data_IF_776136793114
#
_entry.id   IF_776136793114
#
_cell.length_a   1.000
_cell.length_b   1.000
_cell.length_c   1.000
_cell.angle_alpha   90.00
_cell.angle_beta   90.00
_cell.angle_gamma   90.00
#
_symmetry.space_group_name_H-M   'P 1'
#
loop_
_entity.id
_entity.type
_entity.pdbx_description
1 polymer ?
#
# COMPACT_ATOMS: atom_id res chain seq x y z
N UNK A 1 -36.78 -12.19 66.12
CA UNK A 1 -35.76 -11.38 65.00
C UNK A 1 -35.28 -12.06 63.69
N UNK A 2 -36.01 -12.27 62.73
CA UNK A 2 -36.27 -12.53 61.70
C UNK A 2 -34.57 -12.04 60.80
N UNK A 3 -33.68 -12.61 59.98
CA UNK A 3 -32.57 -11.97 59.78
C UNK A 3 -33.31 -12.06 58.00
N UNK A 4 -33.65 -11.12 57.06
CA UNK A 4 -33.37 -11.26 55.95
C UNK A 4 -32.60 -11.51 55.17
N UNK A 5 -31.87 -12.35 54.23
CA UNK A 5 -30.58 -12.70 53.59
C UNK A 5 -31.21 -11.75 52.07
N UNK A 6 -30.87 -10.66 51.87
CA UNK A 6 -30.72 -10.21 50.80
C UNK A 6 -29.46 -10.91 49.53
N UNK A 7 -29.84 -11.70 48.80
CA UNK A 7 -29.26 -12.28 47.47
C UNK A 7 -29.16 -11.16 46.57
N UNK A 8 -27.98 -10.25 46.36
CA UNK A 8 -28.02 -10.02 45.57
C UNK A 8 -27.74 -10.87 44.32
N UNK A 9 -28.09 -11.09 43.32
CA UNK A 9 -27.89 -11.65 42.03
C UNK A 9 -27.15 -10.53 40.71
N UNK A 10 -26.08 -11.04 40.83
CA UNK A 10 -25.34 -10.45 39.79
C UNK A 10 -25.41 -11.02 38.63
N UNK A 11 -26.05 -10.20 37.80
CA UNK A 11 -26.66 -10.25 36.54
C UNK A 11 -25.01 -10.24 35.38
N UNK A 12 -24.52 -11.18 35.48
CA UNK A 12 -23.21 -10.93 34.49
C UNK A 12 -23.87 -11.16 32.95
N UNK A 13 -23.60 -9.69 32.45
CA UNK A 13 -24.30 -9.98 31.11
C UNK A 13 -22.99 -10.47 30.32
N UNK A 14 -22.81 -11.47 29.90
CA UNK A 14 -21.81 -11.58 29.18
C UNK A 14 -22.72 -11.43 27.38
N UNK A 15 -21.95 -10.06 27.54
CA UNK A 15 -21.82 -9.90 25.71
C UNK A 15 -20.87 -10.68 24.82
N UNK A 16 -21.90 -11.63 24.28
CA UNK A 16 -21.46 -12.91 23.35
C UNK A 16 -20.57 -12.00 22.53
N UNK A 17 -19.84 -11.89 21.82
CA UNK A 17 -19.15 -11.34 21.03
C UNK A 17 -19.95 -12.03 19.72
N UNK A 18 -20.42 -11.71 18.81
CA UNK A 18 -21.11 -12.11 17.52
C UNK A 18 -20.16 -12.71 16.85
N UNK A 19 -19.79 -13.83 16.47
CA UNK A 19 -18.95 -14.05 15.60
C UNK A 19 -18.95 -13.71 14.02
N UNK A 20 -17.89 -12.71 13.59
CA UNK A 20 -18.72 -11.79 12.64
C UNK A 20 -18.90 -12.36 11.24
N UNK A 21 -19.92 -12.35 10.98
CA UNK A 21 -20.99 -12.87 9.93
C UNK A 21 -20.05 -12.81 8.16
N UNK A 22 -19.30 -13.95 7.69
CA UNK A 22 -18.58 -13.44 6.16
C UNK A 22 -19.29 -12.52 5.26
N UNK A 23 -18.63 -11.73 4.48
CA UNK A 23 -19.56 -11.36 3.59
C UNK A 23 -19.78 -12.32 2.31
N UNK A 24 -20.37 -12.61 1.46
CA UNK A 24 -20.75 -13.74 0.07
C UNK A 24 -20.60 -12.31 -0.60
N UNK A 25 -20.90 -11.07 -1.07
CA UNK A 25 -20.72 -9.71 -1.85
C UNK A 25 -19.98 -8.85 -1.13
N UNK A 26 -19.08 -7.83 -2.41
CA UNK A 26 -18.44 -6.78 -1.80
C UNK A 26 -19.63 -5.96 -1.96
N UNK A 27 -18.98 -4.47 -1.45
CA UNK A 27 -19.70 -3.09 -1.78
C UNK A 27 -20.12 -2.67 -3.43
N UNK A 28 -19.03 -3.35 -4.14
CA UNK A 28 -19.67 -3.35 -5.51
C UNK A 28 -21.06 -3.60 -5.93
N UNK A 29 -21.61 -4.55 -5.10
CA UNK A 29 -22.87 -5.48 -5.61
C UNK A 29 -23.83 -4.39 -4.54
N UNK A 30 -23.31 -4.39 -3.13
CA UNK A 30 -24.19 -4.58 -2.14
C UNK A 30 -24.41 -2.66 -1.20
N UNK A 31 -23.27 -1.89 -2.42
CA UNK A 31 -22.95 -0.37 -1.58
C UNK A 31 -22.70 -0.07 -0.27
N UNK A 32 -22.93 -2.00 0.56
CA UNK A 32 -23.10 -1.57 2.09
C UNK A 32 -21.28 -1.75 2.59
N UNK A 33 -20.89 -1.12 3.38
CA UNK A 33 -19.25 -0.95 3.85
C UNK A 33 -19.86 -1.11 5.79
N UNK A 34 -19.07 -1.86 6.33
CA UNK A 34 -18.45 -3.01 7.57
C UNK A 34 -17.99 -1.42 8.39
N UNK A 35 -18.65 -1.02 10.03
CA UNK A 35 -18.03 -0.09 10.73
C UNK A 35 -17.56 -1.38 11.63
N UNK A 36 -15.88 -2.06 11.48
CA UNK A 36 -15.79 -3.33 12.62
C UNK A 36 -15.38 -2.23 13.93
N UNK A 37 -15.35 -0.91 14.23
CA UNK A 37 -15.21 -0.51 15.83
C UNK A 37 -16.45 -0.47 16.06
N UNK A 38 -17.79 -0.07 15.60
CA UNK A 38 -19.17 -0.14 16.13
C UNK A 38 -19.45 -1.53 16.38
N UNK A 39 -18.81 -2.70 15.50
CA UNK A 39 -19.50 -4.04 15.66
C UNK A 39 -18.33 -4.54 17.01
N UNK A 40 -17.35 -3.94 17.10
CA UNK A 40 -16.46 -4.26 18.63
C UNK A 40 -16.64 -3.44 20.01
N UNK A 41 -17.62 -2.92 19.70
CA UNK A 41 -18.14 -1.87 20.59
C UNK A 41 -17.71 -0.25 21.15
N UNK A 42 -17.35 0.29 20.07
CA UNK A 42 -17.02 1.22 20.44
C UNK A 42 -17.89 2.23 19.68
N UNK A 43 -18.51 3.65 20.67
CA UNK A 43 -19.21 4.55 19.80
C UNK A 43 -18.89 5.13 18.61
N UNK A 44 -19.87 5.29 18.23
CA UNK A 44 -20.02 5.85 16.31
C UNK A 44 -18.94 7.50 16.64
N UNK A 45 -19.76 8.18 17.34
CA UNK A 45 -19.49 9.74 17.64
C UNK A 45 -17.93 9.46 18.37
N UNK A 46 -17.65 8.71 18.76
CA UNK A 46 -15.24 8.26 19.12
C UNK A 46 -14.73 7.89 17.60
N UNK A 47 -15.91 7.03 17.30
CA UNK A 47 -14.54 6.74 15.80
C UNK A 47 -15.18 7.28 14.87
N UNK A 48 -16.11 8.25 14.77
CA UNK A 48 -15.84 9.08 13.59
C UNK A 48 -14.86 10.90 14.51
N UNK A 49 -14.93 11.14 15.26
CA UNK A 49 -13.82 12.22 16.24
C UNK A 49 -12.20 11.54 16.22
N UNK A 50 -12.43 10.07 16.43
CA UNK A 50 -10.71 9.34 16.21
C UNK A 50 -10.20 9.41 14.39
N UNK A 51 -11.27 9.24 13.81
CA UNK A 51 -11.05 8.84 12.16
C UNK A 51 -10.53 10.57 11.54
N UNK A 52 -11.31 11.40 12.06
CA UNK A 52 -11.03 12.94 11.90
C UNK A 52 -9.71 13.77 12.89
N UNK A 53 -9.28 13.12 14.38
CA UNK A 53 -7.94 13.07 14.94
C UNK A 53 -6.93 12.60 13.94
N UNK A 54 -7.47 11.27 13.71
CA UNK A 54 -5.87 10.75 12.22
C UNK A 54 -5.37 11.11 10.91
N UNK A 55 -6.77 12.10 10.76
CA UNK A 55 -6.89 12.42 9.17
C UNK A 55 -6.17 14.08 9.48
N UNK A 56 -6.32 14.83 10.78
CA UNK A 56 -5.62 15.90 10.60
C UNK A 56 -4.44 15.91 11.45
N UNK A 57 -3.83 14.85 12.06
CA UNK A 57 -2.34 14.46 12.54
C UNK A 57 -1.76 14.16 11.06
N UNK A 58 -2.53 13.49 10.30
CA UNK A 58 -1.56 13.82 8.83
C UNK A 58 -1.56 14.67 8.01
N UNK A 59 -2.26 15.66 7.85
CA UNK A 59 -2.46 16.78 7.01
C UNK A 59 -2.76 18.13 7.71
N UNK A 60 -3.03 18.10 8.81
CA UNK A 60 -3.25 19.71 9.72
C UNK A 60 -2.08 19.67 10.86
N UNK A 61 -2.22 18.55 11.77
CA UNK A 61 -1.24 18.52 13.14
C UNK A 61 0.01 18.95 12.73
N UNK A 62 0.57 18.79 14.04
CA UNK A 62 2.11 19.19 13.91
C UNK A 62 3.00 17.69 13.66
N UNK A 63 2.62 16.42 13.31
CA UNK A 63 3.00 15.35 12.54
C UNK A 63 3.09 15.90 11.15
N UNK A 64 2.24 16.22 10.51
CA UNK A 64 1.44 16.89 9.17
C UNK A 64 2.63 16.86 8.40
N UNK A 65 2.78 15.96 6.80
CA UNK A 65 2.95 15.50 5.69
C UNK A 65 2.93 15.94 4.69
N UNK A 66 1.14 16.79 4.60
CA UNK A 66 0.74 17.65 3.57
C UNK A 66 1.58 19.36 3.87
N UNK A 67 1.82 19.63 3.05
CA UNK A 67 2.07 21.19 2.55
C UNK A 67 2.02 21.81 1.45
N UNK A 68 1.22 22.88 2.02
CA UNK A 68 0.63 24.12 0.63
C UNK A 68 1.55 24.89 0.24
N UNK A 69 1.93 24.75 -1.25
CA UNK A 69 2.94 25.60 -2.04
C UNK A 69 2.41 27.35 -2.50
N UNK A 70 2.27 27.97 -2.33
CA UNK A 70 1.68 29.22 -2.95
C UNK A 70 -0.38 29.12 -2.88
N UNK A 71 -0.76 29.79 -3.93
CA UNK A 71 -2.18 29.50 -3.79
C UNK A 71 -3.20 28.75 -4.25
N UNK A 72 -1.93 28.13 -4.41
CA UNK A 72 -3.24 26.59 -5.83
C UNK A 72 -2.19 25.32 -5.61
N UNK A 73 -1.11 24.93 -5.17
CA UNK A 73 -0.33 23.88 -4.75
C UNK A 73 -0.42 23.17 -3.88
N UNK A 74 -0.05 21.95 -3.58
CA UNK A 74 0.68 21.63 -2.38
C UNK A 74 1.33 19.60 -2.41
N UNK A 75 2.13 19.99 -1.52
CA UNK A 75 2.46 17.95 -2.09
C UNK A 75 2.45 17.31 -0.41
N UNK A 76 2.43 15.94 -0.54
CA UNK A 76 2.98 15.02 0.61
C UNK A 76 4.53 14.98 0.58
N UNK A 77 4.92 15.00 2.14
CA UNK A 77 6.25 14.66 2.06
C UNK A 77 6.80 13.78 2.73
N UNK A 78 7.86 12.87 2.15
CA UNK A 78 9.27 12.29 2.94
C UNK A 78 9.62 13.20 3.91
N UNK A 79 9.17 13.17 4.91
CA UNK A 79 9.64 14.25 6.14
C UNK A 79 11.33 13.70 5.98
N UNK A 80 11.64 12.58 6.12
CA UNK A 80 12.69 12.26 6.63
C UNK A 80 13.63 12.27 5.27
N UNK A 81 13.33 11.93 4.36
CA UNK A 81 14.02 11.88 3.09
C UNK A 81 14.03 13.22 2.35
N UNK A 82 13.34 14.24 2.58
CA UNK A 82 12.71 15.47 2.41
C UNK A 82 12.38 15.87 0.91
N UNK A 83 11.92 14.65 0.46
CA UNK A 83 10.98 14.67 -0.81
C UNK A 83 9.58 14.47 -1.08
N UNK A 84 9.25 14.24 -1.78
CA UNK A 84 7.68 13.99 -2.55
C UNK A 84 7.65 12.98 -3.05
N UNK A 85 7.04 12.08 -2.93
CA UNK A 85 6.81 10.64 -3.84
C UNK A 85 5.75 10.16 -4.60
N UNK A 86 5.73 9.54 -5.41
CA UNK A 86 4.58 8.97 -6.17
C UNK A 86 3.85 8.55 -5.10
N UNK A 87 3.97 7.63 -4.52
CA UNK A 87 3.48 6.95 -3.12
C UNK A 87 2.76 8.36 -2.52
N UNK A 88 3.24 8.90 -1.34
CA UNK A 88 2.42 10.17 -0.48
C UNK A 88 1.45 10.72 -1.62
N UNK A 89 2.24 11.24 -2.81
CA UNK A 89 1.16 11.97 -3.01
C UNK A 89 -0.49 11.33 -3.26
N UNK A 90 -0.20 10.17 -4.51
CA UNK A 90 -1.26 9.24 -4.95
C UNK A 90 -1.89 9.02 -3.15
N UNK A 91 -1.44 8.53 -2.27
CA UNK A 91 -2.43 8.20 -1.53
C UNK A 91 -3.08 9.66 -0.62
N UNK A 92 -2.35 10.60 -0.77
CA UNK A 92 -2.96 11.98 -0.17
C UNK A 92 -4.39 12.56 -1.33
N UNK A 93 -3.89 12.01 -2.48
CA UNK A 93 -5.31 12.19 -3.24
C UNK A 93 -6.52 11.07 -3.32
N UNK A 94 -5.92 9.91 -3.02
CA UNK A 94 -7.09 9.13 -2.52
C UNK A 94 -7.75 9.79 -1.23
N UNK A 95 -6.56 9.84 -0.07
CA UNK A 95 -7.17 10.25 1.18
C UNK A 95 -8.20 11.62 1.40
N UNK A 96 -8.27 12.52 0.24
CA UNK A 96 -8.68 13.77 0.01
C UNK A 96 -10.16 13.36 -0.41
N UNK A 97 -10.01 12.81 -1.57
CA UNK A 97 -11.17 12.36 -2.51
C UNK A 97 -12.53 11.51 -1.27
N UNK A 98 -11.67 10.81 -0.68
CA UNK A 98 -12.64 9.98 0.31
C UNK A 98 -12.97 11.06 1.39
N UNK A 99 -12.51 11.96 2.33
CA UNK A 99 -12.83 12.98 2.62
C UNK A 99 -13.57 14.06 2.35
N UNK A 100 -13.63 14.16 1.13
CA UNK A 100 -14.16 15.05 0.41
C UNK A 100 -13.67 16.44 0.49
N UNK A 101 -12.23 16.87 0.73
CA UNK A 101 -11.37 17.71 0.51
C UNK A 101 -11.23 18.09 -0.81
N UNK A 102 -11.42 18.78 -1.63
CA UNK A 102 -11.72 18.74 -2.49
C UNK A 102 -10.42 19.59 -2.99
N UNK A 103 -10.20 20.92 -2.26
CA UNK A 103 -9.01 22.27 -2.02
C UNK A 103 -7.72 21.18 -2.02
N UNK A 104 -7.62 20.33 -1.18
CA UNK A 104 -6.58 19.72 -0.85
C UNK A 104 -6.01 18.54 -2.04
N UNK A 105 -6.85 17.87 -2.89
CA UNK A 105 -7.04 17.21 -3.95
C UNK A 105 -6.05 18.01 -4.96
N UNK A 106 -7.07 19.02 -5.32
CA UNK A 106 -6.73 20.01 -6.54
C UNK A 106 -5.22 20.33 -6.48
N UNK A 107 -4.75 20.75 -4.84
CA UNK A 107 -3.51 21.27 -4.77
C UNK A 107 -2.80 20.03 -5.40
N UNK A 108 -3.01 19.26 -4.88
CA UNK A 108 -1.88 17.54 -4.75
C UNK A 108 -1.79 17.61 -6.17
N UNK A 109 -3.03 17.63 -6.77
CA UNK A 109 -3.52 17.36 -8.49
C UNK A 109 -2.35 18.20 -9.47
N UNK A 110 -2.49 19.70 -9.30
CA UNK A 110 -1.39 20.69 -9.66
C UNK A 110 -0.10 20.42 -9.26
N UNK A 111 0.09 20.03 -8.01
CA UNK A 111 1.92 19.88 -7.90
C UNK A 111 2.28 18.88 -8.80
N UNK A 112 1.60 17.32 -8.88
CA UNK A 112 1.87 16.21 -9.14
C UNK A 112 2.07 16.21 -10.73
N UNK A 113 1.14 17.32 -11.45
CA UNK A 113 1.02 17.21 -12.88
C UNK A 113 2.34 18.26 -13.03
N UNK A 114 2.39 19.29 -12.64
CA UNK A 114 3.43 20.18 -12.90
C UNK A 114 4.67 19.64 -13.02
N UNK A 115 5.00 18.76 -11.97
CA UNK A 115 6.82 18.59 -11.35
C UNK A 115 7.13 17.19 -11.76
N UNK A 116 6.03 16.14 -11.30
CA UNK A 116 5.99 14.49 -11.28
C UNK A 116 5.65 14.37 -12.65
N UNK A 117 4.79 14.48 -13.40
CA UNK A 117 4.36 13.95 -14.71
C UNK A 117 5.08 14.59 -15.62
N UNK A 118 5.58 13.40 -17.03
CA UNK A 118 6.48 13.77 -17.83
C UNK A 118 5.18 14.41 -18.74
N UNK A 119 5.48 15.16 -19.50
CA UNK A 119 4.77 15.93 -20.66
C UNK A 119 4.93 15.56 -21.82
N UNK A 120 6.22 15.16 -21.87
CA UNK A 120 6.66 14.26 -23.23
C UNK A 120 7.51 13.37 -23.58
N UNK A 121 7.95 12.53 -24.72
CA UNK A 121 9.23 11.46 -24.44
C UNK A 121 8.69 9.87 -24.21
N UNK A 122 9.24 9.33 -24.05
CA UNK A 122 9.17 8.19 -23.93
C UNK A 122 8.00 7.68 -22.94
N UNK A 123 8.10 8.47 -21.54
CA UNK A 123 7.44 8.46 -20.46
C UNK A 123 6.68 9.34 -20.13
N UNK A 124 6.07 9.75 -21.28
CA UNK A 124 4.56 10.45 -21.66
C UNK A 124 3.73 10.28 -20.79
N UNK A 125 3.08 10.87 -19.49
CA UNK A 125 2.10 10.54 -19.33
C UNK A 125 2.24 9.80 -17.77
N UNK A 126 3.45 8.94 -17.80
CA UNK A 126 3.70 8.42 -16.86
C UNK A 126 4.73 9.61 -15.31
N UNK A 127 5.01 9.01 -14.20
CA UNK A 127 5.72 10.12 -13.25
C UNK A 127 6.80 9.09 -12.71
N UNK A 128 7.55 10.98 -12.59
CA UNK A 128 8.58 10.77 -11.96
C UNK A 128 8.40 10.64 -10.28
N UNK A 129 8.77 9.28 -9.73
CA UNK A 129 8.60 8.28 -8.59
C UNK A 129 9.38 9.53 -7.65
N UNK A 130 9.94 10.37 -7.40
CA UNK A 130 10.56 11.37 -6.39
C UNK A 130 11.01 12.21 -6.99
N UNK A 131 10.79 13.49 -6.22
CA UNK A 131 10.84 14.72 -6.30
C UNK A 131 11.41 15.22 -4.81
N UNK A 132 12.05 16.57 -5.20
CA UNK A 132 12.45 17.29 -4.30
C UNK A 132 11.20 18.11 -3.87
N UNK A 133 11.19 19.01 -3.02
CA UNK A 133 9.72 19.85 -2.44
C UNK A 133 9.69 21.19 -3.23
N UNK A 134 11.24 21.32 -3.86
CA UNK A 134 11.00 22.46 -5.31
C UNK A 134 10.34 21.98 -5.63
N UNK A 135 10.21 20.53 -6.66
CA UNK A 135 10.17 20.10 -7.88
C UNK A 135 11.01 19.56 -8.49
N UNK A 136 12.39 19.98 -8.21
CA UNK A 136 13.59 19.01 -8.41
C UNK A 136 13.16 17.75 -8.60
N UNK A 137 13.35 17.12 -9.51
CA UNK A 137 13.23 15.29 -10.22
C UNK A 137 14.00 14.93 -9.77
N UNK A 138 14.31 13.81 -8.85
CA UNK A 138 15.45 13.28 -8.16
C UNK A 138 15.69 11.55 -8.99
N UNK A 139 14.84 11.21 -9.51
CA UNK A 139 14.72 10.41 -10.58
C UNK A 139 13.89 10.34 -11.84
N UNK A 140 13.93 10.19 -12.62
CA UNK A 140 12.77 10.57 -13.91
C UNK A 140 12.29 9.12 -14.47
N UNK A 141 12.37 8.09 -13.63
CA UNK A 141 11.80 6.63 -13.46
C UNK A 141 10.74 6.91 -13.00
N UNK A 142 9.99 6.00 -13.18
CA UNK A 142 8.40 5.65 -12.20
C UNK A 142 8.33 4.14 -11.40
N UNK A 143 7.45 5.04 -10.36
CA UNK A 143 7.07 3.70 -9.41
C UNK A 143 5.93 3.32 -9.88
N UNK A 144 5.33 1.92 -10.24
CA UNK A 144 4.29 1.23 -10.97
C UNK A 144 3.09 1.80 -9.73
N UNK A 145 3.15 1.50 -8.20
CA UNK A 145 2.32 1.51 -7.26
C UNK A 145 1.56 3.14 -7.02
N UNK A 146 2.50 4.37 -7.45
CA UNK A 146 1.94 5.83 -7.47
C UNK A 146 0.58 6.01 -8.96
N UNK A 147 1.17 5.25 -9.84
CA UNK A 147 -0.18 5.25 -11.10
C UNK A 147 -1.49 4.59 -11.19
N UNK A 148 -0.95 3.27 -10.13
CA UNK A 148 -3.00 2.69 -9.61
C UNK A 148 -3.08 3.97 -8.42
N UNK A 149 -2.64 4.44 -7.80
CA UNK A 149 -3.35 5.22 -6.72
C UNK A 149 -4.06 6.77 -7.31
N UNK A 150 -3.47 6.92 -8.54
CA UNK A 150 -3.48 8.20 -9.34
C UNK A 150 -4.52 8.17 -10.30
N UNK A 151 -5.03 7.01 -10.90
CA UNK A 151 -5.92 6.71 -12.10
C UNK A 151 -7.44 6.31 -10.90
N UNK A 152 -7.41 5.31 -10.01
CA UNK A 152 -8.44 5.10 -9.06
C UNK A 152 -8.78 6.49 -8.21
N UNK A 153 -8.06 7.53 -7.76
CA UNK A 153 -8.18 8.72 -7.16
C UNK A 153 -8.79 9.52 -8.39
N UNK A 154 -8.83 9.93 -9.17
CA UNK A 154 -8.73 10.81 -10.53
C UNK A 154 -10.21 10.01 -10.54
N UNK A 155 -10.96 8.92 -10.93
CA UNK A 155 -11.87 8.35 -11.10
C UNK A 155 -12.96 8.34 -10.46
N UNK A 156 -12.34 8.27 -8.80
CA UNK A 156 -13.33 8.81 -7.68
C UNK A 156 -13.76 10.44 -7.83
N UNK A 157 -12.58 11.20 -8.12
CA UNK A 157 -13.07 13.02 -8.18
C UNK A 157 -13.88 13.32 -9.19
N UNK A 158 -13.53 12.55 -10.26
CA UNK A 158 -14.64 12.77 -11.30
C UNK A 158 -16.07 12.45 -10.63
N UNK A 159 -15.93 10.91 -10.00
CA UNK A 159 -17.53 10.94 -9.93
C UNK A 159 -17.92 11.01 -8.54
N UNK A 160 -17.40 11.91 -7.63
CA UNK A 160 -17.66 12.44 -6.42
C UNK A 160 -17.93 14.26 -6.65
N UNK A 161 -17.26 15.23 -8.04
CA UNK A 161 -17.42 16.01 -7.78
C UNK A 161 -17.28 17.26 -9.52
N UNK A 162 -17.62 16.30 -10.30
CA UNK A 162 -17.75 16.28 -11.67
C UNK A 162 -16.71 16.83 -12.36
N UNK A 163 -16.44 17.23 -13.42
CA UNK A 163 -15.21 17.26 -14.40
C UNK A 163 -15.48 18.67 -14.48
N UNK A 164 -15.91 19.52 -14.65
CA UNK A 164 -15.93 20.79 -14.75
C UNK A 164 -15.72 21.87 -14.06
N UNK A 165 -15.08 21.48 -12.85
CA UNK A 165 -14.60 21.93 -12.16
C UNK A 165 -12.95 22.58 -11.56
N UNK A 166 -12.63 23.00 -12.64
CA UNK A 166 -11.16 23.57 -13.38
C UNK A 166 -9.98 22.43 -13.71
N UNK A 167 -10.54 21.01 -12.98
CA UNK A 167 -9.85 20.01 -13.49
C UNK A 167 -10.98 19.18 -13.86
N UNK A 168 -10.51 18.23 -14.96
CA UNK A 168 -10.83 17.09 -15.65
C UNK A 168 -10.29 16.15 -15.24
N UNK A 169 -11.03 15.53 -14.47
CA UNK A 169 -10.53 14.26 -13.13
C UNK A 169 -10.35 13.28 -14.37
N UNK A 170 -11.33 12.85 -15.27
CA UNK A 170 -11.72 11.79 -15.89
C UNK A 170 -11.12 11.77 -17.34
N UNK A 171 -10.59 13.22 -17.45
CA UNK A 171 -9.59 13.23 -18.80
C UNK A 171 -8.29 13.10 -18.14
N UNK A 172 -8.09 13.20 -17.17
CA UNK A 172 -6.45 13.19 -16.50
C UNK A 172 -6.33 11.55 -15.90
N UNK A 173 -7.30 10.98 -15.50
CA UNK A 173 -6.90 9.23 -15.20
C UNK A 173 -7.08 8.41 -16.92
N UNK A 174 -7.49 9.10 -17.69
CA UNK A 174 -7.87 8.35 -19.18
C UNK A 174 -6.44 8.51 -19.81
N UNK A 175 -5.76 10.29 -19.33
CA UNK A 175 -4.52 10.10 -19.89
C UNK A 175 -3.37 9.61 -19.46
N UNK A 176 -3.50 8.88 -18.19
CA UNK A 176 -2.83 7.81 -17.38
C UNK A 176 -2.92 5.99 -17.84
N UNK A 177 -4.23 5.83 -17.93
CA UNK A 177 -4.24 4.49 -18.33
C UNK A 177 -4.24 4.70 -19.93
N UNK A 178 -4.39 5.55 -20.82
CA UNK A 178 -3.57 5.28 -22.43
C UNK A 178 -2.02 5.76 -22.18
N UNK A 179 -1.24 6.09 -21.10
CA UNK A 179 0.48 6.16 -21.13
C UNK A 179 0.82 4.58 -20.78
N UNK A 180 0.15 3.80 -19.47
CA UNK A 180 1.15 2.81 -19.37
C UNK A 180 0.51 1.25 -19.64
N UNK A 181 -0.14 1.85 -20.84
CA UNK A 181 -0.35 0.57 -22.29
C UNK A 181 1.01 0.39 -22.65
N UNK A 182 1.54 -0.80 -23.36
CA UNK A 182 2.59 -1.11 -24.24
C UNK A 182 3.19 -0.73 -25.10
N UNK A 183 4.64 0.50 -25.01
CA UNK A 183 4.98 1.35 -25.54
C UNK A 183 6.13 0.52 -26.21
N UNK A 184 6.46 0.44 -27.38
CA UNK A 184 8.12 0.28 -28.06
C UNK A 184 8.47 1.44 -28.13
N UNK A 185 10.18 1.34 -27.82
CA UNK A 185 10.82 2.48 -27.99
C UNK A 185 12.57 2.20 -28.19
N UNK A 186 13.37 3.20 -29.11
CA UNK A 186 14.41 2.88 -29.56
C UNK A 186 15.44 3.68 -28.14
N UNK A 187 16.00 2.63 -27.53
CA UNK A 187 16.84 3.15 -26.78
C UNK A 187 17.47 4.27 -27.07
N UNK A 188 17.96 5.56 -26.53
CA UNK A 188 18.50 6.42 -26.56
C UNK A 188 20.45 6.12 -26.13
N UNK A 189 21.17 5.96 -27.45
CA UNK A 189 22.60 5.80 -27.27
C UNK A 189 23.30 7.20 -26.24
N UNK A 190 22.93 6.57 -24.78
CA UNK A 190 23.56 7.68 -23.52
C UNK A 190 25.10 7.03 -24.06
N UNK A 191 25.77 8.33 -24.36
CA UNK A 191 27.53 8.26 -24.31
C UNK A 191 27.85 8.78 -22.83
N UNK A 192 28.11 7.64 -22.19
CA UNK A 192 28.54 7.10 -21.01
C UNK A 192 28.55 8.66 -20.01
N UNK A 193 27.93 8.72 -19.09
CA UNK A 193 28.21 9.35 -17.54
C UNK A 193 26.51 8.63 -16.56
N UNK A 194 27.71 8.28 -15.43
CA UNK A 194 26.47 6.98 -14.55
C UNK A 194 25.88 8.33 -14.05
N UNK A 195 25.30 7.90 -13.70
CA UNK A 195 23.75 8.43 -12.61
C UNK A 195 23.16 7.02 -12.26
N UNK A 196 23.81 7.47 -10.61
CA UNK A 196 22.74 6.69 -9.91
C UNK A 196 21.43 5.61 -9.81
N UNK A 197 21.33 3.90 -10.59
CA UNK A 197 20.62 3.76 -10.97
C UNK A 197 20.54 3.03 -11.67
N UNK A 198 21.69 2.55 -12.55
CA UNK A 198 22.50 1.57 -13.57
C UNK A 198 23.16 0.82 -12.93
N UNK A 199 22.80 -0.39 -12.06
CA UNK A 199 23.35 -1.55 -11.77
C UNK A 199 22.77 -2.20 -12.85
N UNK A 200 23.91 -3.18 -13.77
CA UNK A 200 23.93 -4.28 -14.77
C UNK A 200 24.61 -3.80 -16.00
N UNK A 201 25.77 -4.30 -15.43
CA UNK A 201 26.63 -4.37 -17.03
C UNK A 201 26.30 -5.77 -17.37
N UNK A 202 25.18 -5.71 -17.95
CA UNK A 202 24.75 -7.23 -18.79
C UNK A 202 24.78 -6.22 -19.93
N UNK A 203 24.71 -7.32 -21.66
CA UNK A 203 25.25 -7.05 -22.90
C UNK A 203 23.96 -6.01 -23.20
N UNK A 204 24.41 -4.62 -23.88
CA UNK A 204 23.50 -3.84 -24.55
C UNK A 204 22.46 -5.15 -25.67
N UNK A 205 21.01 -4.80 -24.97
CA UNK A 205 20.20 -5.46 -26.13
C UNK A 205 19.85 -4.73 -26.67
N UNK A 206 20.63 -4.56 -27.92
CA UNK A 206 20.23 -4.23 -29.54
C UNK A 206 18.89 -4.75 -30.06
N UNK A 207 17.92 -3.51 -30.16
CA UNK A 207 16.56 -3.44 -30.70
C UNK A 207 15.60 -2.65 -29.60
N UNK A 208 14.58 -2.87 -30.19
CA UNK A 208 13.40 -1.43 -29.66
C UNK A 208 12.96 -2.43 -28.07
N UNK A 209 13.22 -1.59 -27.29
CA UNK A 209 12.85 -1.63 -25.80
C UNK A 209 11.20 -1.63 -25.64
N UNK A 210 10.96 -2.42 -24.85
CA UNK A 210 8.82 -2.45 -24.49
C UNK A 210 9.21 -1.33 -22.60
N UNK A 211 7.92 -0.62 -23.00
CA UNK A 211 7.64 0.24 -21.59
C UNK A 211 5.98 -0.06 -21.41
N UNK A 212 5.90 -0.85 -20.24
CA UNK A 212 4.26 -1.15 -19.69
C UNK A 212 4.38 -1.10 -18.35
N UNK A 213 3.47 -0.62 -17.47
CA UNK A 213 3.01 -1.00 -16.08
C UNK A 213 2.54 -2.34 -16.13
N UNK A 214 1.55 -2.89 -16.56
CA UNK A 214 1.24 -4.19 -16.81
C UNK A 214 2.08 -5.50 -17.82
N UNK A 215 2.45 -6.13 -17.35
CA UNK A 215 2.72 -6.88 -18.25
C UNK A 215 2.06 -7.77 -19.22
N UNK A 216 2.04 -7.65 -20.17
CA UNK A 216 1.19 -8.08 -21.26
C UNK A 216 0.76 -9.60 -21.36
N UNK A 217 1.83 -10.41 -20.83
CA UNK A 217 1.64 -11.96 -20.46
C UNK A 217 1.07 -12.08 -19.47
N UNK A 218 1.48 -12.10 -18.50
CA UNK A 218 1.27 -12.34 -17.14
C UNK A 218 0.00 -11.63 -16.41
N UNK A 219 -0.24 -10.03 -17.38
CA UNK A 219 -1.01 -9.54 -16.71
C UNK A 219 -1.13 -9.13 -15.36
N UNK A 220 -0.09 -8.91 -14.89
CA UNK A 220 0.93 -8.68 -13.77
C UNK A 220 1.22 -7.23 -13.65
N UNK A 221 0.96 -6.57 -12.81
CA UNK A 221 1.72 -5.04 -12.08
C UNK A 221 3.45 -5.42 -12.34
N UNK A 222 3.92 -4.54 -13.06
CA UNK A 222 5.64 -4.64 -12.63
C UNK A 222 6.22 -3.60 -11.55
N UNK A 223 7.69 -3.67 -11.48
CA UNK A 223 8.12 -3.19 -9.78
C UNK A 223 8.26 -1.92 -10.71
N UNK A 224 8.80 -1.59 -11.91
CA UNK A 224 8.56 -0.21 -12.50
C UNK A 224 8.56 -0.86 -14.08
N UNK A 225 8.07 0.03 -14.69
CA UNK A 225 7.44 0.28 -16.18
C UNK A 225 8.68 -0.26 -17.21
N UNK A 226 9.62 0.28 -16.89
CA UNK A 226 10.88 -0.10 -17.64
C UNK A 226 12.29 -0.29 -16.94
N UNK A 227 13.06 -1.26 -17.84
CA UNK A 227 14.17 -1.40 -17.68
C UNK A 227 14.24 -2.62 -16.37
N UNK A 228 15.18 -3.15 -15.53
CA UNK A 228 15.39 -4.09 -14.56
C UNK A 228 13.98 -4.40 -13.59
N UNK A 229 13.47 -3.43 -13.15
CA UNK A 229 12.34 -3.65 -12.16
C UNK A 229 10.65 -4.05 -13.60
N UNK A 230 11.05 -4.20 -14.46
CA UNK A 230 9.88 -4.88 -15.30
C UNK A 230 10.35 -6.17 -15.31
N UNK A 231 10.60 -7.04 -15.07
CA UNK A 231 11.30 -8.76 -14.70
C UNK A 231 10.66 -9.01 -13.75
N UNK A 232 10.21 -8.16 -12.59
CA UNK A 232 9.89 -8.62 -11.53
C UNK A 232 8.34 -7.90 -10.91
N UNK A 233 8.14 -8.48 -9.37
CA UNK A 233 6.85 -7.14 -9.31
C UNK A 233 7.20 -7.35 -7.40
N UNK A 234 6.27 -6.28 -6.90
CA UNK A 234 6.25 -6.29 -5.56
C UNK A 234 4.69 -6.51 -5.24
N UNK A 235 3.97 -7.77 -4.43
CA UNK A 235 3.24 -7.73 -4.12
C UNK A 235 2.67 -7.21 -3.66
N UNK A 236 2.80 -5.48 -2.72
CA UNK A 236 1.91 -4.87 -2.45
C UNK A 236 1.48 -4.08 -3.29
N UNK A 237 2.20 -4.09 -4.59
CA UNK A 237 1.54 -3.29 -5.55
C UNK A 237 0.57 -3.86 -6.40
N UNK A 238 -0.01 -5.15 -6.04
CA UNK A 238 -1.57 -5.94 -6.82
C UNK A 238 -2.30 -5.37 -5.51
N UNK A 239 -3.42 -4.38 -6.03
CA UNK A 239 -4.45 -3.87 -5.42
C UNK A 239 -5.56 -4.60 -6.54
N UNK A 240 -6.64 -5.74 -6.68
CA UNK A 240 -7.38 -5.89 -7.61
C UNK A 240 -8.73 -5.30 -7.50
N UNK A 241 -9.09 -4.68 -6.63
CA UNK A 241 -10.08 -3.60 -6.09
C UNK A 241 -9.74 -2.33 -7.33
N UNK A 242 -9.16 -2.25 -7.67
CA UNK A 242 -8.62 -0.84 -7.82
C UNK A 242 -9.05 -1.02 -9.66
N UNK A 243 -8.46 -2.70 -10.15
CA UNK A 243 -8.92 -2.76 -11.79
C UNK A 243 -10.25 -2.91 -11.61
N UNK A 244 -11.18 -3.03 -10.68
CA UNK A 244 -12.22 -3.81 -10.68
C UNK A 244 -12.70 -1.65 -10.75
N UNK A 245 -12.19 -1.16 -10.68
CA UNK A 245 -12.87 0.24 -10.63
C UNK A 245 -12.40 0.63 -12.25
N UNK A 246 -11.51 0.37 -12.23
CA UNK A 246 -11.20 0.93 -14.03
C UNK A 246 -11.65 -0.20 -14.83
N UNK A 247 -12.14 -1.21 -14.59
CA UNK A 247 -13.32 -2.33 -15.32
C UNK A 247 -14.24 -1.28 -15.89
N UNK A 248 -14.89 -0.49 -14.70
CA UNK A 248 -15.66 -0.15 -14.41
C UNK A 248 -16.18 1.59 -14.94
N UNK A 249 -15.33 1.96 -15.10
CA UNK A 249 -15.27 3.64 -15.14
C UNK A 249 -14.36 4.43 -15.90
N UNK A 250 -13.03 3.33 -16.09
CA UNK A 250 -11.89 4.15 -17.05
C UNK A 250 -12.60 4.54 -18.42
N UNK A 251 -13.47 3.98 -18.88
CA UNK A 251 -13.91 4.07 -20.66
C UNK A 251 -12.86 4.18 -21.23
N UNK A 252 -11.76 3.02 -21.16
CA UNK A 252 -10.57 3.09 -22.15
C UNK A 252 -11.11 1.97 -23.26
N UNK A 253 -11.84 1.37 -22.95
CA UNK A 253 -12.14 0.26 -24.25
C UNK A 253 -11.63 -1.37 -23.80
N UNK A 254 -11.08 -1.12 -22.45
CA UNK A 254 -10.20 -2.43 -22.10
C UNK A 254 -10.86 -2.99 -20.59
N UNK A 255 -12.08 -2.90 -20.44
CA UNK A 255 -12.81 -3.30 -18.68
C UNK A 255 -12.71 -5.19 -19.00
N UNK A 256 -12.79 -5.82 -20.14
CA UNK A 256 -12.50 -7.20 -20.07
C UNK A 256 -10.83 -7.23 -19.35
N UNK A 257 -9.73 -6.82 -19.96
CA UNK A 257 -8.48 -6.72 -19.78
C UNK A 257 -8.42 -6.35 -17.96
N UNK A 258 -9.17 -5.53 -17.20
CA UNK A 258 -8.99 -5.22 -16.19
C UNK A 258 -9.66 -5.75 -15.75
N UNK A 259 -10.26 -6.76 -15.35
CA UNK A 259 -11.30 -7.89 -14.92
C UNK A 259 -9.98 -9.45 -14.81
N UNK A 260 -9.54 -9.58 -15.68
CA UNK A 260 -8.74 -10.17 -16.17
C UNK A 260 -7.42 -9.93 -15.13
N UNK A 261 -6.71 -8.84 -15.17
CA UNK A 261 -5.69 -8.06 -14.08
C UNK A 261 -5.94 -7.87 -12.79
N UNK A 262 -7.48 -8.40 -12.42
CA UNK A 262 -7.80 -8.51 -11.28
C UNK A 262 -8.24 -9.59 -10.81
N UNK A 263 -8.38 -10.47 -11.95
CA UNK A 263 -8.18 -12.12 -10.80
C UNK A 263 -6.84 -12.77 -11.09
N UNK A 264 -5.73 -12.03 -12.04
CA UNK A 264 -4.60 -12.50 -11.77
C UNK A 264 -3.74 -11.79 -10.37
N UNK A 265 -4.34 -10.78 -10.23
CA UNK A 265 -3.45 -10.44 -9.14
C UNK A 265 -3.67 -11.25 -7.99
N UNK A 266 -5.40 -11.92 -7.57
CA UNK A 266 -5.16 -12.47 -7.22
C UNK A 266 -4.65 -13.73 -6.62
N UNK A 267 -4.74 -14.91 -8.01
CA UNK A 267 -4.15 -15.42 -8.31
C UNK A 267 -2.33 -15.78 -8.15
N UNK A 268 -2.06 -14.49 -7.94
CA UNK A 268 -0.80 -14.02 -7.94
C UNK A 268 -0.45 -13.99 -6.48
N UNK A 269 -1.42 -13.45 -5.57
CA UNK A 269 -1.50 -13.13 -3.92
C UNK A 269 -1.37 -14.53 -3.11
N UNK A 270 -2.12 -15.52 -3.97
CA UNK A 270 -2.13 -17.16 -3.15
C UNK A 270 -0.21 -17.37 -3.25
N UNK A 271 0.09 -17.30 -4.45
CA UNK A 271 1.77 -17.69 -4.33
C UNK A 271 2.71 -16.81 -3.83
N UNK A 272 2.22 -16.10 -4.13
CA UNK A 272 3.37 -14.64 -3.06
C UNK A 272 3.15 -14.97 -1.37
N UNK A 273 2.17 -15.42 -0.94
CA UNK A 273 2.03 -15.53 0.41
C UNK A 273 2.73 -16.61 1.15
N UNK A 274 2.95 -16.47 1.90
CA UNK A 274 3.68 -18.40 3.22
C UNK A 274 2.23 -19.13 3.54
N UNK A 275 2.41 -20.18 3.09
CA UNK A 275 1.21 -21.06 3.04
C UNK A 275 0.77 -21.08 5.11
N UNK A 276 1.79 -20.68 5.49
CA UNK A 276 1.88 -21.00 7.38
C UNK A 276 2.03 -19.29 8.09
N UNK A 277 2.50 -18.48 7.46
CA UNK A 277 2.38 -17.39 8.06
C UNK A 277 1.57 -16.39 7.58
N UNK A 278 1.24 -16.55 5.94
CA UNK A 278 0.57 -15.49 5.38
C UNK A 278 1.60 -14.31 5.24
N UNK A 279 3.06 -14.66 5.47
CA UNK A 279 3.60 -13.31 5.18
C UNK A 279 4.37 -13.55 3.60
N UNK A 280 4.69 -12.10 3.03
CA UNK A 280 5.22 -11.85 1.90
C UNK A 280 6.44 -11.32 1.30
N UNK A 281 7.52 -11.73 0.42
CA UNK A 281 8.39 -10.34 -0.06
C UNK A 281 8.17 -9.09 -0.15
N UNK A 282 8.75 -8.05 -0.08
CA UNK A 282 9.07 -7.59 -0.42
C UNK A 282 8.97 -6.83 -1.55
N UNK A 283 9.55 -7.95 -2.41
CA UNK A 283 9.76 -8.50 -4.05
C UNK A 283 9.95 -9.53 -4.07
N UNK A 284 9.17 -10.20 -5.40
CA UNK A 284 9.44 -11.57 -5.99
C UNK A 284 8.98 -11.88 -7.33
N UNK A 285 9.43 -12.55 -8.13
CA UNK A 285 9.34 -13.30 -9.29
C UNK A 285 7.82 -13.38 -9.58
N UNK A 286 7.29 -13.39 -11.14
CA UNK A 286 5.55 -13.00 -11.11
C UNK A 286 4.75 -14.13 -10.87
N UNK A 287 5.43 -15.77 -10.29
CA UNK A 287 5.30 -16.67 -10.41
C UNK A 287 5.13 -16.71 -8.66
N UNK A 288 5.39 -15.64 -7.62
CA UNK A 288 5.64 -15.59 -6.42
C UNK A 288 6.86 -15.91 -5.88
N UNK A 289 7.66 -16.88 -6.20
CA UNK A 289 8.97 -17.11 -6.01
C UNK A 289 10.05 -16.17 -5.45
N UNK A 290 10.82 -16.38 -4.50
CA UNK A 290 11.75 -15.39 -4.42
C UNK A 290 12.48 -15.03 -5.31
N UNK A 291 13.21 -13.45 -5.03
CA UNK A 291 13.96 -12.60 -6.07
C UNK A 291 15.58 -13.33 -5.73
N UNK A 292 16.05 -13.95 -6.94
CA UNK A 292 17.69 -13.76 -6.61
C UNK A 292 18.32 -13.23 -6.02
N UNK A 293 19.28 -13.82 -5.54
CA UNK A 293 20.40 -12.69 -4.80
C UNK A 293 20.94 -11.93 -5.49
N UNK A 294 21.52 -10.27 -5.51
CA UNK A 294 22.13 -10.15 -6.70
C UNK A 294 23.61 -10.40 -6.39
N UNK A 295 24.63 -10.91 -7.28
CA UNK A 295 25.81 -11.37 -7.52
C UNK A 295 26.36 -9.88 -8.16
N UNK A 296 26.61 -9.20 -7.04
CA UNK A 296 27.79 -7.52 -8.26
C UNK A 296 28.67 -8.80 -9.12
N UNK A 297 28.62 -8.51 -10.18
CA UNK A 297 29.97 -8.60 -11.04
C UNK A 297 31.24 -7.73 -10.79
N UNK A 298 32.08 -8.22 -10.65
CA UNK A 298 33.32 -7.52 -10.21
C UNK A 298 33.67 -7.05 -8.18
N UNK A 299 32.73 -7.71 -7.20
CA UNK A 299 33.39 -7.69 -5.79
C UNK A 299 34.30 -8.48 -5.45
N UNK A 300 35.60 -8.27 -5.25
CA UNK A 300 36.32 -9.36 -4.30
C UNK A 300 35.18 -10.04 -3.54
N UNK A 301 35.33 -11.01 -3.40
CA UNK A 301 34.72 -12.20 -2.40
C UNK A 301 35.46 -12.29 -1.18
N UNK A 302 35.16 -11.20 -0.22
CA UNK A 302 35.78 -11.60 1.26
C UNK A 302 36.37 -12.62 1.40
N UNK A 303 37.90 -12.83 2.10
CA UNK A 303 38.33 -14.26 1.98
C UNK A 303 38.02 -15.00 2.46
N UNK A 304 37.44 -16.52 1.19
CA UNK A 304 36.98 -17.67 2.39
C UNK A 304 37.78 -18.14 3.74
N UNK A 305 37.18 -18.34 4.45
CA UNK A 305 37.47 -19.00 5.74
C UNK A 305 37.23 -20.39 5.69
N UNK A 306 38.12 -21.13 5.79
CA UNK A 306 37.90 -22.82 5.02
C UNK A 306 36.59 -23.34 5.62
N UNK A 307 36.00 -23.83 4.73
CA UNK A 307 35.08 -25.54 5.45
C UNK A 307 33.72 -25.37 5.77
N UNK A 308 32.93 -23.89 5.65
CA UNK A 308 31.83 -23.87 5.88
C UNK A 308 31.01 -24.01 4.70
N UNK A 309 29.33 -24.50 4.78
CA UNK A 309 28.69 -24.43 3.30
C UNK A 309 28.80 -22.93 2.83
N UNK A 310 28.44 -22.52 1.73
CA UNK A 310 27.97 -21.75 1.38
C UNK A 310 26.58 -21.45 1.03
N UNK A 311 25.91 -20.68 2.00
CA UNK A 311 24.61 -20.20 2.20
C UNK A 311 25.05 -19.09 0.93
N UNK A 312 23.75 -18.73 -0.11
CA UNK A 312 24.27 -17.49 -0.65
C UNK A 312 23.64 -16.44 0.37
N UNK A 313 24.14 -14.99 -0.41
CA UNK A 313 23.63 -13.63 0.56
C UNK A 313 22.41 -13.98 0.65
N UNK A 314 21.56 -13.90 1.68
CA UNK A 314 20.14 -13.47 1.65
C UNK A 314 19.86 -12.07 0.96
N UNK A 315 18.73 -12.04 0.04
CA UNK A 315 18.36 -10.74 -0.14
C UNK A 315 17.33 -10.59 0.75
N UNK A 316 17.61 -9.47 1.13
CA UNK A 316 16.67 -8.62 2.61
C UNK A 316 14.95 -8.51 1.17
N UNK A 317 14.68 -7.94 -0.03
CA UNK A 317 13.67 -7.98 -0.70
C UNK A 317 12.79 -8.92 -0.51
N UNK A 318 13.58 -10.07 -0.18
CA UNK A 318 12.42 -11.62 0.22
C UNK A 318 11.88 -11.36 1.35
N UNK A 319 12.08 -10.57 2.44
CA UNK A 319 11.67 -10.60 3.81
C UNK A 319 10.80 -9.76 3.66
N UNK A 320 9.40 -9.85 4.66
CA UNK A 320 8.17 -8.89 5.25
C UNK A 320 8.31 -7.90 5.70
N UNK A 321 8.88 -6.92 5.34
CA UNK A 321 8.88 -5.07 5.78
C UNK A 321 8.62 -4.25 4.56
N UNK A 322 8.50 -2.86 5.64
CA UNK A 322 8.10 -1.84 4.46
C UNK A 322 6.91 -2.16 3.53
N UNK A 323 7.19 -2.28 2.22
CA UNK A 323 6.12 -2.22 1.43
C UNK A 323 5.35 -3.61 1.43
N UNK A 324 5.57 -4.48 1.93
CA UNK A 324 5.26 -5.75 2.44
C UNK A 324 3.70 -5.74 3.28
N UNK A 325 4.09 -4.64 4.22
CA UNK A 325 2.76 -4.17 4.89
C UNK A 325 1.05 -3.90 4.85
N UNK A 326 1.56 -3.07 3.59
CA UNK A 326 0.31 -2.76 2.95
C UNK A 326 -0.61 -4.11 2.32
N UNK A 327 0.26 -5.26 2.01
CA UNK A 327 -0.38 -6.40 1.72
C UNK A 327 -1.71 -7.10 2.55
N UNK A 328 -1.46 -7.22 3.47
CA UNK A 328 -2.95 -7.11 4.50
C UNK A 328 -3.42 -6.52 3.82
N UNK A 329 -3.21 -5.16 4.19
CA UNK A 329 -4.49 -4.00 3.64
C UNK A 329 -5.44 -3.93 2.16
N UNK A 330 -4.60 -4.17 1.04
CA UNK A 330 -4.98 -4.58 -0.22
C UNK A 330 -5.80 -5.86 -0.36
N UNK A 331 -5.37 -6.85 0.44
CA UNK A 331 -6.52 -8.01 0.21
C UNK A 331 -7.63 -7.51 1.07
N UNK A 332 -7.73 -7.01 2.00
CA UNK A 332 -8.64 -6.42 3.06
C UNK A 332 -9.85 -5.52 2.32
N UNK A 333 -8.94 -4.83 1.12
CA UNK A 333 -9.75 -3.58 0.41
C UNK A 333 -10.38 -4.45 -0.79
N UNK A 334 -9.76 -5.59 -1.66
CA UNK A 334 -10.78 -5.98 -2.28
C UNK A 334 -11.54 -7.08 -1.93
N UNK A 335 -11.66 -7.39 -0.62
CA UNK A 335 -12.79 -8.46 0.48
C UNK A 335 -13.88 -7.32 0.46
N UNK A 336 -13.63 -6.65 0.80
CA UNK A 336 -14.91 -5.16 0.99
C UNK A 336 -15.34 -4.61 0.04
N UNK A 337 -14.67 -4.37 -0.97
CA UNK A 337 -15.24 -3.68 -2.16
C UNK A 337 -15.82 -5.03 -3.17
N UNK A 338 -15.19 -6.11 -3.77
CA UNK A 338 -15.83 -6.65 -4.50
C UNK A 338 -15.73 -8.21 -3.86
N UNK A 339 -15.13 -8.98 -2.79
CA UNK A 339 -15.33 -10.06 -2.47
C UNK A 339 -15.44 -11.82 -3.30
N UNK A 340 -14.13 -11.41 -4.42
CA UNK A 340 -14.33 -12.15 -5.34
C UNK A 340 -13.32 -13.73 -4.89
N UNK A 341 -12.78 -13.27 -3.92
CA UNK A 341 -11.99 -14.60 -3.73
C UNK A 341 -12.15 -14.49 -2.03
N UNK A 342 -13.59 -14.44 -1.59
CA UNK A 342 -13.98 -13.76 -0.09
C UNK A 342 -13.18 -15.20 0.62
N UNK A 343 -13.09 -16.76 0.54
CA UNK A 343 -13.02 -17.51 1.19
C UNK A 343 -11.30 -17.50 1.34
N UNK A 344 -10.46 -17.62 0.47
CA UNK A 344 -8.78 -17.17 0.55
C UNK A 344 -8.22 -16.16 1.44
N UNK A 345 -9.59 -15.06 0.87
CA UNK A 345 -8.78 -13.59 1.76
C UNK A 345 -9.48 -14.11 3.23
N UNK A 346 -10.47 -14.40 3.80
CA UNK A 346 -10.32 -15.08 4.78
C UNK A 346 -9.82 -15.99 6.02
N UNK A 347 -9.59 -16.65 4.29
CA UNK A 347 -8.11 -17.66 5.30
C UNK A 347 -6.81 -16.99 5.80
N UNK A 348 -6.22 -16.23 4.83
CA UNK A 348 -5.26 -15.25 4.60
C UNK A 348 -5.41 -14.28 6.20
N UNK A 349 -6.58 -13.93 6.21
CA UNK A 349 -6.78 -13.22 7.19
C UNK A 349 -6.48 -14.10 8.60
N UNK A 350 -7.22 -14.89 8.98
CA UNK A 350 -6.99 -15.66 10.25
C UNK A 350 -5.44 -16.11 9.92
N UNK A 351 -4.76 -16.49 8.78
CA UNK A 351 -3.19 -16.89 9.04
C UNK A 351 -2.15 -15.69 9.50
N UNK A 352 -2.43 -14.39 8.68
CA UNK A 352 -1.51 -13.09 8.90
C UNK A 352 -1.96 -13.01 10.72
N UNK A 353 -3.02 -12.66 10.93
CA UNK A 353 -3.08 -12.06 12.49
C UNK A 353 -2.79 -13.23 13.43
N UNK A 354 -3.31 -14.54 13.15
CA UNK A 354 -2.63 -15.73 14.48
C UNK A 354 -0.95 -15.81 14.56
N UNK A 355 -0.33 -15.21 12.97
CA UNK A 355 1.27 -15.08 12.81
C UNK A 355 1.27 -14.10 13.97
N UNK A 356 1.08 -12.63 13.84
CA UNK A 356 1.14 -11.81 14.22
C UNK A 356 0.66 -11.85 16.14
N UNK A 357 -0.08 -12.82 16.18
CA UNK A 357 -0.63 -13.01 17.88
C UNK A 357 0.42 -13.79 18.60
N UNK A 358 0.98 -14.69 17.98
CA UNK A 358 1.83 -15.71 18.14
C UNK A 358 3.27 -14.80 18.54
N UNK A 359 3.76 -13.45 17.95
CA UNK A 359 4.25 -12.53 18.15
C UNK A 359 4.28 -11.63 19.17
N UNK A 360 3.13 -11.53 19.79
CA UNK A 360 2.70 -10.68 21.15
C UNK A 360 2.48 -9.40 20.09
N UNK A 361 1.09 -9.49 20.40
CA UNK A 361 -0.12 -8.31 19.55
C UNK A 361 0.87 -6.61 19.64
N UNK A 362 1.32 -6.76 21.11
CA UNK A 362 1.65 -5.05 21.46
C UNK A 362 3.59 -4.94 21.23
N UNK A 363 3.89 -6.19 21.02
CA UNK A 363 5.40 -6.46 20.29
C UNK A 363 5.82 -6.61 19.25
N UNK A 364 5.32 -7.61 18.41
CA UNK A 364 5.42 -7.62 17.00
C UNK A 364 6.85 -6.94 16.42
N UNK A 365 7.74 -7.39 15.47
CA UNK A 365 8.64 -6.61 14.74
C UNK A 365 7.97 -6.28 13.49
N UNK A 366 8.62 -5.28 13.35
CA UNK A 366 8.44 -4.66 11.56
C UNK A 366 9.01 -5.10 10.35
N UNK A 367 9.75 -6.58 10.92
CA UNK A 367 10.41 -7.23 9.40
C UNK A 367 10.46 -8.41 9.76
N UNK A 368 10.17 -9.29 9.09
CA UNK A 368 10.37 -10.94 9.31
C UNK A 368 10.80 -11.57 7.78
N UNK A 369 11.32 -12.38 7.99
CA UNK A 369 11.71 -13.90 6.94
C UNK A 369 10.45 -14.40 6.73
N UNK A 370 9.89 -14.58 5.47
CA UNK A 370 8.56 -15.20 5.30
C UNK A 370 7.75 -16.54 5.61
N UNK A 371 8.97 -17.40 6.66
CA UNK A 371 9.08 -18.37 7.14
C UNK A 371 8.66 -18.05 8.64
N UNK A 372 8.34 -16.66 9.06
CA UNK A 372 8.09 -15.98 10.67
C UNK A 372 9.66 -15.38 11.57
N UNK A 373 10.78 -15.85 10.71
CA UNK A 373 11.91 -16.30 11.65
C UNK A 373 12.52 -14.98 11.33
N UNK A 374 13.21 -14.24 12.31
CA UNK A 374 13.37 -12.81 12.73
C UNK A 374 14.53 -12.40 11.71
N UNK A 375 15.00 -11.57 10.76
CA UNK A 375 16.03 -11.17 10.01
C UNK A 375 17.29 -10.28 10.99
N UNK A 376 18.76 -11.41 10.55
CA UNK A 376 20.06 -10.68 11.39
C UNK A 376 20.47 -10.05 9.89
N UNK A 377 21.30 -8.74 10.71
CA UNK A 377 22.70 -8.73 10.37
C UNK A 377 22.26 -7.84 9.32
N UNK A 378 22.79 -7.91 8.19
CA UNK A 378 22.66 -6.99 6.98
C UNK A 378 21.33 -7.47 5.88
N UNK A 379 20.62 -8.20 6.71
CA UNK A 379 18.93 -8.76 5.74
C UNK A 379 18.33 -7.47 6.83
N UNK A 380 18.71 -6.87 7.78
CA UNK A 380 17.58 -5.61 8.18
C UNK A 380 17.80 -4.43 7.62
N UNK A 381 16.97 -4.33 6.97
CA UNK A 381 16.78 -3.30 6.47
C UNK A 381 15.60 -1.56 7.05
N UNK A 382 16.27 -0.51 7.22
CA UNK A 382 15.81 0.66 7.77
C UNK A 382 15.88 2.07 7.27
N UNK A 383 14.96 2.95 7.02
CA UNK A 383 14.72 3.93 6.24
C UNK A 383 16.09 5.29 7.40
N UNK A 384 16.87 5.54 5.96
CA UNK A 384 17.72 5.94 6.91
C UNK A 384 19.18 5.87 7.32
N UNK A 385 19.14 4.07 6.82
CA UNK A 385 20.33 3.81 7.61
C UNK A 385 20.10 2.93 8.83
N UNK A 386 19.13 3.28 9.71
CA UNK A 386 18.90 2.59 11.08
C UNK A 386 18.83 1.23 10.57
N UNK A 387 19.32 0.01 10.87
CA UNK A 387 19.44 -0.96 11.85
C UNK A 387 18.79 -1.29 12.70
N UNK A 388 17.14 -1.17 13.06
CA UNK A 388 16.77 -1.48 14.35
C UNK A 388 15.27 -1.74 13.96
N UNK A 389 15.30 -3.37 14.46
CA UNK A 389 13.78 -3.70 14.51
C UNK A 389 12.71 -2.95 14.96
N UNK A 390 11.61 -2.72 14.80
CA UNK A 390 10.58 -1.42 16.11
C UNK A 390 9.24 -2.68 15.97
N UNK A 391 8.54 -1.96 16.70
CA UNK A 391 7.23 -2.25 16.72
C UNK A 391 6.01 -1.11 15.74
N UNK A 392 6.66 -0.93 14.48
CA UNK A 392 5.90 0.19 13.70
C UNK A 392 4.64 0.47 13.73
N UNK A 393 3.63 1.34 14.28
CA UNK A 393 2.12 1.70 13.85
C UNK A 393 1.81 1.27 12.85
N UNK A 394 2.95 1.74 11.46
CA UNK A 394 1.88 0.89 10.16
C UNK A 394 1.87 0.01 9.82
N UNK A 395 2.68 -0.93 10.75
CA UNK A 395 2.41 -2.55 10.44
C UNK A 395 1.29 -2.68 11.28
N UNK A 396 1.38 -2.15 12.35
CA UNK A 396 -0.22 -2.60 13.56
C UNK A 396 -0.98 -2.12 13.24
N UNK A 397 -1.47 -1.37 11.83
CA UNK A 397 -2.54 -1.00 11.39
C UNK A 397 -2.79 -1.68 10.75
N UNK A 398 -2.25 -2.09 9.40
CA UNK A 398 -2.51 -2.88 8.27
C UNK A 398 -2.57 -4.15 8.74
N UNK A 399 -2.18 -4.40 10.08
CA UNK A 399 -2.83 -6.35 10.25
C UNK A 399 -3.82 -5.82 11.36
N UNK A 400 -4.06 -4.51 11.28
CA UNK A 400 -5.41 -4.13 12.35
C UNK A 400 -6.67 -3.85 11.25
N UNK A 401 -6.32 -3.91 10.59
CA UNK A 401 -7.12 -3.65 9.15
C UNK A 401 -7.51 -5.45 8.37
N UNK A 402 -6.89 -5.77 8.35
CA UNK A 402 -7.43 -7.46 7.86
C UNK A 402 -8.13 -8.10 9.23
N UNK A 403 -9.10 -7.45 10.21
CA UNK A 403 -9.37 -7.86 11.31
C UNK A 403 -11.11 -7.79 10.54
N UNK A 404 -10.67 -7.21 9.40
CA UNK A 404 -12.00 -7.40 8.60
C UNK A 404 -12.35 -8.66 8.11
N UNK A 405 -11.52 -9.09 7.76
CA UNK A 405 -11.61 -10.73 6.91
C UNK A 405 -11.70 -11.63 8.04
N UNK A 406 -11.70 -11.33 9.60
CA UNK A 406 -11.18 -12.44 10.44
C UNK A 406 -12.79 -12.59 11.17
N UNK A 407 -13.14 -13.82 11.57
CA UNK A 407 -13.93 -14.43 12.26
C UNK A 407 -13.69 -14.83 14.17
N UNK A 408 -12.29 -14.40 14.30
CA UNK A 408 -12.07 -15.31 15.40
C UNK A 408 -11.84 -13.83 16.85
N UNK A 409 -11.64 -14.08 17.66
CA UNK A 409 -11.85 -13.27 18.92
C UNK A 409 -10.65 -12.06 19.28
N UNK A 410 -9.66 -13.10 18.56
CA UNK A 410 -8.25 -12.19 18.26
C UNK A 410 -8.13 -11.20 17.76
N UNK A 411 -9.04 -10.75 16.51
CA UNK A 411 -9.50 -9.56 16.05
C UNK A 411 -9.70 -8.29 16.57
N UNK A 412 -10.04 -8.31 17.99
CA UNK A 412 -10.89 -7.32 19.07
C UNK A 412 -8.86 -6.42 19.58
N UNK A 413 -8.11 -7.87 19.90
CA UNK A 413 -7.05 -6.90 20.22
C UNK A 413 -6.09 -6.38 19.50
N UNK A 414 -6.06 -6.84 18.22
CA UNK A 414 -5.20 -5.73 17.24
C UNK A 414 -6.25 -4.78 16.90
N UNK A 415 -7.15 -4.68 17.16
CA UNK A 415 -8.35 -3.62 16.56
C UNK A 415 -7.94 -2.34 17.87
N UNK A 416 -7.79 -3.10 19.31
CA UNK A 416 -7.88 -1.79 20.58
C UNK A 416 -6.46 -1.47 20.23
N UNK A 417 -5.42 -2.83 19.97
CA UNK A 417 -4.25 -2.06 19.94
C UNK A 417 -3.55 -0.95 18.95
N UNK A 418 -4.28 -0.78 17.58
CA UNK A 418 -4.80 0.64 16.66
C UNK A 418 -4.91 1.29 17.32
N UNK A 419 -6.19 1.31 17.71
CA UNK A 419 -7.28 2.28 18.26
C UNK A 419 -6.27 2.83 19.58
N UNK A 420 -5.51 2.32 20.89
CA UNK A 420 -4.74 2.56 21.49
C UNK A 420 -3.17 3.10 21.37
N UNK A 421 -3.00 2.95 20.12
CA UNK A 421 -1.28 3.43 18.84
C UNK A 421 -1.32 4.55 19.45
N UNK A 422 0.04 5.38 19.68
CA UNK A 422 0.54 6.75 19.54
C UNK A 422 1.07 6.53 18.29
N UNK A 423 0.96 8.06 17.85
CA UNK A 423 1.79 8.22 16.25
C UNK A 423 3.24 9.44 17.39
N UNK A 424 3.77 9.01 17.91
CA UNK A 424 5.04 9.88 18.40
C UNK A 424 6.23 9.36 17.89
N UNK A 425 7.31 9.60 18.44
CA UNK A 425 8.95 9.33 17.87
C UNK A 425 9.07 8.39 19.25
N UNK A 426 9.87 7.32 18.68
CA UNK A 426 10.54 6.30 19.60
C UNK A 426 11.54 6.91 20.52
N UNK A 427 12.23 6.21 21.69
CA UNK A 427 12.63 6.47 22.49
C UNK A 427 14.56 6.99 21.81
N UNK A 428 14.76 5.89 20.82
CA UNK A 428 15.49 6.56 20.18
C UNK A 428 15.14 7.97 18.93
N UNK A 429 14.56 8.89 19.60
CA UNK A 429 13.80 9.60 18.39
C UNK A 429 13.62 9.63 16.98
N UNK A 430 13.49 8.27 16.44
CA UNK A 430 12.79 7.55 15.10
C UNK A 430 11.56 7.80 15.31
N UNK A 431 11.28 8.42 14.47
CA UNK A 431 9.74 8.73 13.91
C UNK A 431 9.45 8.66 12.50
N UNK A 432 8.81 7.94 12.19
CA UNK A 432 7.99 8.10 10.67
C UNK A 432 6.30 9.01 10.36
N UNK A 433 6.48 9.67 10.42
CA UNK A 433 5.18 10.52 10.29
C UNK A 433 4.35 10.39 8.50
N UNK A 434 5.59 9.82 7.79
CA UNK A 434 5.28 9.74 6.43
C UNK A 434 4.41 8.46 6.31
N UNK A 435 5.11 7.44 6.46
CA UNK A 435 4.35 6.02 5.90
C UNK A 435 3.73 5.95 7.17
N UNK A 436 3.79 5.41 8.20
CA UNK A 436 3.49 5.02 9.26
C UNK A 436 2.53 5.81 9.38
N UNK A 437 2.11 7.01 9.50
CA UNK A 437 0.93 7.75 9.49
C UNK A 437 0.08 7.83 8.77
N UNK A 438 0.65 7.71 7.34
CA UNK A 438 -0.32 7.43 6.29
C UNK A 438 -0.95 6.02 5.92
N UNK A 439 -0.20 4.73 6.58
CA UNK A 439 -0.93 3.47 6.38
C UNK A 439 -2.04 3.31 7.84
N UNK A 440 -1.98 4.05 9.23
CA UNK A 440 -2.55 3.83 10.06
C UNK A 440 -3.95 4.65 9.42
N UNK A 441 -3.55 5.68 8.54
CA UNK A 441 -5.22 6.90 8.38
C UNK A 441 -5.78 5.29 7.21
N UNK A 442 -5.17 4.78 6.49
CA UNK A 442 -5.94 4.54 5.69
C UNK A 442 -6.58 3.14 6.70
N UNK A 443 -5.60 2.03 7.93
CA UNK A 443 -6.35 1.36 8.55
C UNK A 443 -7.74 1.77 9.33
N UNK A 444 -7.50 3.07 9.82
CA UNK A 444 -8.93 3.90 10.08
C UNK A 444 -9.96 3.92 9.48
N UNK A 445 -10.14 4.10 7.73
CA UNK A 445 -11.02 4.25 6.79
C UNK A 445 -11.49 3.05 6.60
N UNK A 446 -10.78 1.92 6.34
CA UNK A 446 -10.72 0.22 6.32
C UNK A 446 -11.79 0.14 7.62
N UNK A 447 -11.80 0.05 9.00
CA UNK A 447 -12.19 -0.46 10.22
C UNK A 447 -13.11 0.17 10.50
N UNK A 448 -13.40 1.90 10.44
CA UNK A 448 -15.09 2.69 10.04
C UNK A 448 -15.89 2.40 9.22
N UNK A 449 -15.16 1.92 7.78
CA UNK A 449 -16.29 1.62 6.64
C UNK A 449 -16.22 3.31 5.81
N UNK A 450 -15.20 3.94 6.20
CA UNK A 450 -15.17 4.80 5.15
C UNK A 450 -14.03 4.82 4.30
N UNK A 451 -13.52 4.00 3.65
CA UNK A 451 -12.90 3.41 2.62
C UNK A 451 -13.45 3.13 1.78
N UNK A 452 -14.37 4.22 0.90
CA UNK A 452 -15.89 3.59 0.25
C UNK A 452 -15.45 3.69 -1.71
N UNK A 453 -15.96 2.96 -2.25
CA UNK A 453 -16.26 3.07 -3.62
C UNK A 453 -16.97 4.29 -4.04
N UNK A 454 -16.44 5.51 -4.77
CA UNK A 454 -17.01 6.26 -4.64
C UNK A 454 -17.82 6.30 -6.07
N UNK A 455 -19.41 6.46 -6.63
CA UNK A 455 -20.11 6.08 -7.63
C UNK A 455 -20.39 7.61 -8.18
N UNK A 456 -20.60 7.37 -9.60
CA UNK A 456 -20.83 8.99 -10.33
C UNK A 456 -22.12 9.19 -9.66
N UNK A 457 -22.28 10.88 -9.42
CA UNK A 457 -23.76 11.46 -8.73
C UNK A 457 -24.72 11.25 -9.74
N UNK A 458 -26.11 11.15 -9.28
CA UNK A 458 -27.16 10.86 -9.91
C UNK A 458 -27.48 11.90 -10.99
#
# INVERSE_FOLDING_TARGET
MKRLVMMASLLMVTVGMMALTPWKKGAFETGKYRNLFVEMGYKQADVDAKLKEVFNDVFRGPNKVYFEVGDSMGYVSDIKNHDARTEGMSYGLMVAVQFNEKDIFDRLWRWTKKYMQHQDGIREGYFAWSCRTDGTRNSPGAASDGELYFITALLFASNRWGNDTGINYKAEAQRILNAIQPKEYEPEQRGGFGGFGGFGGGQQQQGPQKMYLIDPETKLITFTPDGFGQRHTDPSYHIPAFYEVWAKWGDDGRADFWKECAQKSREFLHKATDEKTGLNGDQCQFDGSEMAGFRFPGRPQGQQQNGAPQTPPRNGNNNFRYDSWRVPMNITLDYEWSCADGEWQRQYGEKIQNFFYSQGVDTFLDQYRKDGSIPEGNEILGAGGFRKLRHSIGLVATVAASSMLCSHDKSKEFVDALWNAKHVPFEDGYFDAYYDGLLRLFAFMHLSGNYRIITPQK
#
